data_IF_391448362462
#
_entry.id   IF_391448362462
#
_cell.length_a   1.000
_cell.length_b   1.000
_cell.length_c   1.000
_cell.angle_alpha   90.00
_cell.angle_beta   90.00
_cell.angle_gamma   90.00
#
_symmetry.space_group_name_H-M   'P 1'
#
loop_
_entity.id
_entity.type
_entity.pdbx_description
1 polymer ?
#
# COMPACT_ATOMS: atom_id res chain seq x y z
N UNK A 1 23.06 -10.96 19.36
CA UNK A 1 22.06 -10.30 18.56
C UNK A 1 20.97 -11.41 18.12
N UNK A 2 19.80 -11.09 18.71
CA UNK A 2 18.53 -11.96 18.07
C UNK A 2 18.12 -10.60 16.73
N UNK A 3 19.14 -10.97 15.47
CA UNK A 3 18.25 -10.67 14.18
C UNK A 3 17.00 -11.79 14.05
N UNK A 4 15.96 -11.34 15.05
CA UNK A 4 14.49 -12.15 14.22
C UNK A 4 13.61 -10.94 13.29
N UNK A 5 14.48 -10.76 12.55
CA UNK A 5 13.55 -10.46 10.86
C UNK A 5 12.84 -11.81 10.87
N UNK A 6 11.76 -11.81 11.65
CA UNK A 6 10.68 -12.60 10.49
C UNK A 6 10.16 -11.86 9.85
N UNK A 7 10.37 -12.02 8.59
CA UNK A 7 9.95 -11.90 7.44
C UNK A 7 8.93 -12.69 6.95
N UNK A 8 8.06 -12.35 7.76
CA UNK A 8 6.56 -12.89 7.71
C UNK A 8 5.89 -12.67 6.45
N UNK A 9 5.55 -12.93 5.64
CA UNK A 9 5.15 -12.68 4.03
C UNK A 9 3.84 -11.48 5.14
N UNK A 10 4.36 -10.03 5.67
CA UNK A 10 3.38 -9.55 6.35
C UNK A 10 2.55 -8.42 4.67
N UNK A 11 1.36 -8.14 5.25
CA UNK A 11 0.72 -7.34 4.08
C UNK A 11 1.11 -5.78 4.71
N UNK A 12 0.96 -5.32 3.53
CA UNK A 12 0.86 -3.53 3.67
C UNK A 12 -0.03 -3.00 3.02
N UNK A 13 -0.85 -2.88 4.23
CA UNK A 13 -2.37 -1.60 3.90
C UNK A 13 -2.40 -0.38 3.49
N UNK A 14 -2.99 -0.62 1.89
CA UNK A 14 -3.06 0.69 1.84
C UNK A 14 -4.30 1.36 1.49
N UNK A 15 -4.56 2.30 1.86
CA UNK A 15 -5.79 3.56 2.23
C UNK A 15 -5.67 4.72 1.20
N UNK A 16 -6.78 4.70 0.69
CA UNK A 16 -6.91 5.91 -0.21
C UNK A 16 -7.09 7.21 0.82
N UNK A 17 -6.48 8.64 1.04
CA UNK A 17 -6.68 9.74 1.48
C UNK A 17 -6.92 10.56 0.38
N UNK A 18 -8.57 10.63 0.64
CA UNK A 18 -9.64 11.65 -0.01
C UNK A 18 -8.65 13.10 0.09
N UNK A 19 -8.64 14.00 1.02
CA UNK A 19 -8.34 14.85 1.34
C UNK A 19 -7.00 15.69 0.09
N UNK A 20 -6.47 14.50 0.29
CA UNK A 20 -4.95 15.18 -0.58
C UNK A 20 -4.72 14.27 -1.48
N UNK A 21 -5.99 13.71 -2.54
CA UNK A 21 -5.48 12.93 -3.18
C UNK A 21 -4.39 11.57 -3.21
N UNK A 22 -4.29 10.92 -2.22
CA UNK A 22 -2.68 9.98 -2.36
C UNK A 22 -3.13 8.75 -1.40
N UNK A 23 -2.50 7.55 -2.05
CA UNK A 23 -2.58 6.13 -1.11
C UNK A 23 -1.62 6.59 0.21
N UNK A 24 -1.77 6.15 1.44
CA UNK A 24 -1.00 5.97 2.77
C UNK A 24 -0.70 4.29 2.84
N UNK A 25 0.14 3.66 3.06
CA UNK A 25 0.60 2.59 3.56
C UNK A 25 0.88 2.36 4.83
N UNK A 26 0.26 1.76 5.37
CA UNK A 26 0.55 1.01 6.81
C UNK A 26 2.00 0.81 7.61
N UNK A 27 3.10 1.15 6.53
CA UNK A 27 4.72 0.56 6.81
C UNK A 27 4.60 2.45 6.63
N UNK A 28 4.22 3.49 6.83
CA UNK A 28 4.61 4.69 6.29
C UNK A 28 4.55 5.14 5.00
N UNK A 29 4.77 4.71 3.85
CA UNK A 29 4.94 4.99 2.64
C UNK A 29 3.91 5.35 2.14
N UNK A 30 4.14 6.81 1.21
CA UNK A 30 3.14 7.59 0.65
C UNK A 30 3.31 7.50 -0.97
N UNK A 31 1.94 7.59 -1.72
CA UNK A 31 2.11 7.39 -2.81
C UNK A 31 1.16 7.92 -3.60
N UNK A 32 1.07 8.63 -4.93
CA UNK A 32 0.30 9.37 -5.58
C UNK A 32 0.38 8.82 -6.90
N UNK A 33 -0.77 7.86 -8.12
CA UNK A 33 -0.61 7.71 -8.92
C UNK A 33 -1.00 8.21 -9.80
N UNK A 34 -0.83 9.28 -11.01
CA UNK A 34 -1.47 9.74 -12.07
C UNK A 34 -2.84 9.77 -12.67
N UNK A 35 -3.40 8.39 -12.97
CA UNK A 35 -4.23 7.82 -12.74
C UNK A 35 -4.46 6.18 -12.38
N UNK A 36 -6.20 6.23 -12.31
CA UNK A 36 -6.03 4.96 -11.63
C UNK A 36 -5.49 5.16 -9.78
N UNK A 37 -5.66 3.49 -9.55
CA UNK A 37 -4.57 3.16 -8.14
C UNK A 37 -4.32 1.90 -8.03
N UNK A 38 -4.01 1.29 -6.94
CA UNK A 38 -2.67 -0.15 -7.37
C UNK A 38 -3.53 -0.83 -8.45
N UNK A 39 -4.65 -1.08 -8.15
CA UNK A 39 -5.14 -1.93 -9.21
C UNK A 39 -5.14 -2.00 -10.55
N UNK A 40 -5.21 -0.89 -10.86
CA UNK A 40 -5.24 -0.27 -12.21
C UNK A 40 -3.82 -0.06 -12.82
N UNK A 41 -2.45 0.04 -11.55
CA UNK A 41 -1.09 0.29 -12.32
C UNK A 41 -0.73 -1.17 -12.04
N UNK A 42 -1.19 -2.36 -11.77
CA UNK A 42 -0.74 -3.83 -11.26
C UNK A 42 0.14 -3.88 -10.02
N UNK A 43 -0.15 -2.78 -9.34
CA UNK A 43 0.58 -2.60 -7.59
C UNK A 43 0.63 -3.79 -7.21
N UNK A 44 1.45 -4.59 -6.92
CA UNK A 44 1.19 -5.92 -6.45
C UNK A 44 1.72 -5.77 -4.46
N UNK A 45 3.25 -5.02 -4.60
CA UNK A 45 4.03 -4.92 -3.55
C UNK A 45 4.12 -3.95 -3.00
N UNK A 46 4.47 -3.32 -2.01
CA UNK A 46 4.80 -2.01 -1.53
C UNK A 46 6.04 -1.73 -1.92
N UNK A 47 6.59 -0.99 -2.80
CA UNK A 47 7.96 -0.51 -3.20
C UNK A 47 8.47 0.21 -1.36
N UNK A 48 7.98 0.50 -0.72
CA UNK A 48 8.56 0.95 0.63
C UNK A 48 9.03 -0.07 1.63
N UNK A 49 8.27 -0.95 1.46
CA UNK A 49 8.57 -1.95 2.81
C UNK A 49 8.46 -3.49 1.84
N UNK A 50 8.16 -3.72 0.55
CA UNK A 50 8.67 -5.13 0.03
C UNK A 50 7.55 -6.25 0.03
N UNK A 51 6.60 -5.78 0.90
CA UNK A 51 4.98 -6.29 1.79
C UNK A 51 4.22 -6.41 -0.02
N UNK A 52 3.40 -7.53 0.58
CA UNK A 52 2.35 -7.49 -0.47
C UNK A 52 1.13 -6.72 -0.11
N UNK A 53 0.85 -5.64 -1.08
CA UNK A 53 -0.12 -4.76 -1.10
C UNK A 53 -0.91 -4.95 -0.73
N UNK A 54 -2.01 -4.66 0.10
CA UNK A 54 -3.55 -4.72 0.17
C UNK A 54 -4.16 -3.80 0.33
N UNK A 55 -5.40 -3.18 -0.63
CA UNK A 55 -5.83 -2.36 -0.66
C UNK A 55 -7.19 -2.61 0.49
N UNK A 56 -7.22 -1.22 1.76
CA UNK A 56 -8.00 -1.58 2.61
C UNK A 56 -9.10 -0.88 2.29
N UNK A 57 -10.57 -1.45 1.81
CA UNK A 57 -11.84 -0.45 1.43
C UNK A 57 -11.74 0.61 0.51
N UNK A 58 -10.98 0.39 -0.64
CA UNK A 58 -11.16 1.54 -1.59
C UNK A 58 -12.76 1.15 -1.62
N UNK A 59 -13.96 1.88 -0.75
CA UNK A 59 -15.48 2.15 -1.71
C UNK A 59 -15.32 2.46 -2.85
N UNK A 60 -15.42 1.92 -3.59
CA UNK A 60 -14.93 1.87 -5.08
C UNK A 60 -16.37 2.71 -5.32
N UNK A 61 -16.07 4.15 -5.24
CA UNK A 61 -16.49 5.10 -6.14
C UNK A 61 -15.78 5.31 -7.41
N UNK A 62 -16.57 4.82 -8.26
CA UNK A 62 -16.10 4.62 -9.54
C UNK A 62 -16.26 5.69 -10.40
#
# INVERSE_FOLDING_TARGET
MPDNDEKDHKKCEWSWIDSDYFWEASCGFTFQFMDGGPKENDMNYCPGCGNKLIVKNAAALF
#
